data_IF_687739391026
#
_entry.id   IF_687739391026
#
_cell.length_a   1.000
_cell.length_b   1.000
_cell.length_c   1.000
_cell.angle_alpha   90.00
_cell.angle_beta   90.00
_cell.angle_gamma   90.00
#
_symmetry.space_group_name_H-M   'P 1'
#
loop_
_entity.id
_entity.type
_entity.pdbx_description
1 polymer ?
#
# COMPACT_ATOMS: atom_id res chain seq x y z
N UNK A 1 -0.31 43.34 -19.35
CA UNK A 1 0.08 42.20 -20.31
C UNK A 1 -0.68 42.15 -21.43
N UNK A 2 -0.44 42.27 -22.34
CA UNK A 2 -1.88 41.36 -23.49
C UNK A 2 -1.99 40.16 -23.31
N UNK A 3 -3.06 39.56 -23.61
CA UNK A 3 -2.95 37.85 -23.41
C UNK A 3 -2.20 37.61 -23.97
N UNK A 4 -2.12 37.55 -25.31
CA UNK A 4 -1.40 36.76 -26.44
C UNK A 4 0.19 37.25 -25.75
N UNK A 5 0.44 38.09 -25.49
CA UNK A 5 1.82 38.38 -25.11
C UNK A 5 2.07 37.23 -24.01
N UNK A 6 1.16 37.35 -22.98
CA UNK A 6 1.48 36.61 -21.71
C UNK A 6 1.58 35.22 -22.58
N UNK A 7 0.47 34.85 -23.43
CA UNK A 7 1.15 32.92 -24.30
C UNK A 7 2.34 33.01 -24.53
N UNK A 8 2.47 33.98 -25.34
CA UNK A 8 4.19 34.10 -25.74
C UNK A 8 4.82 34.09 -24.79
N UNK A 9 5.10 34.59 -24.17
CA UNK A 9 6.41 34.91 -23.43
C UNK A 9 6.36 33.39 -21.88
N UNK A 10 5.14 33.08 -21.84
CA UNK A 10 4.83 31.52 -20.95
C UNK A 10 5.42 30.49 -21.73
N UNK A 11 4.92 30.31 -23.40
CA UNK A 11 5.43 29.43 -24.35
C UNK A 11 7.06 29.66 -24.22
N UNK A 12 7.40 30.49 -24.62
CA UNK A 12 8.94 31.22 -24.69
C UNK A 12 9.35 30.27 -23.49
N UNK A 13 9.03 30.70 -22.08
CA UNK A 13 9.53 30.31 -20.94
C UNK A 13 9.70 28.67 -20.88
N UNK A 14 8.50 27.86 -20.80
CA UNK A 14 8.36 26.86 -20.87
C UNK A 14 8.91 26.00 -22.04
N UNK A 15 9.48 26.43 -23.07
CA UNK A 15 10.06 26.14 -23.87
C UNK A 15 11.79 25.44 -23.53
N UNK A 16 12.09 27.01 -22.63
CA UNK A 16 13.92 27.10 -22.57
C UNK A 16 13.41 26.53 -21.52
N UNK A 17 12.49 25.92 -20.64
CA UNK A 17 12.57 24.71 -19.08
C UNK A 17 12.58 23.25 -19.86
N UNK A 18 12.10 23.10 -20.67
CA UNK A 18 12.26 21.94 -21.59
C UNK A 18 13.18 21.53 -21.74
N UNK A 19 13.54 22.25 -22.98
CA UNK A 19 14.96 22.28 -23.46
C UNK A 19 16.46 22.09 -22.34
N UNK A 20 16.54 23.30 -21.47
CA UNK A 20 16.93 22.60 -20.03
C UNK A 20 17.04 21.30 -19.87
N UNK A 21 15.78 21.01 -19.11
CA UNK A 21 15.48 19.43 -18.79
C UNK A 21 15.82 18.59 -19.73
N UNK A 22 15.55 18.57 -21.08
CA UNK A 22 16.24 17.38 -21.79
C UNK A 22 17.11 17.19 -22.24
N UNK A 23 18.43 18.39 -22.10
CA UNK A 23 19.97 18.52 -21.60
C UNK A 23 20.49 18.18 -20.78
N UNK A 24 19.81 17.95 -19.30
CA UNK A 24 20.37 17.32 -18.09
C UNK A 24 20.16 16.09 -18.15
N UNK A 25 18.77 15.52 -19.00
CA UNK A 25 18.35 13.98 -18.58
C UNK A 25 19.63 13.47 -20.00
N UNK A 26 19.54 13.81 -20.84
CA UNK A 26 21.42 13.36 -22.05
C UNK A 26 22.19 13.16 -21.57
N UNK A 27 22.60 14.18 -20.53
CA UNK A 27 24.00 13.79 -19.28
C UNK A 27 23.47 12.85 -18.80
N UNK A 28 22.47 12.02 -18.52
CA UNK A 28 22.48 11.06 -16.80
C UNK A 28 22.54 9.87 -18.35
N UNK A 29 22.94 8.83 -16.89
CA UNK A 29 23.39 7.42 -17.23
C UNK A 29 21.70 6.48 -17.32
N UNK A 30 21.94 5.65 -17.87
CA UNK A 30 20.60 4.71 -17.99
C UNK A 30 19.79 4.31 -17.08
N UNK A 31 20.42 4.22 -15.80
CA UNK A 31 20.27 3.70 -14.14
C UNK A 31 19.29 4.83 -13.76
N UNK A 32 20.26 6.08 -13.96
CA UNK A 32 19.30 7.14 -13.36
C UNK A 32 18.39 7.63 -14.33
N UNK A 33 18.15 7.68 -15.22
CA UNK A 33 17.01 7.57 -16.47
C UNK A 33 15.96 6.97 -15.83
N UNK A 34 16.44 5.36 -15.92
CA UNK A 34 15.20 4.82 -15.01
C UNK A 34 14.39 5.46 -14.14
N UNK A 35 15.51 5.32 -12.98
CA UNK A 35 14.84 6.13 -11.75
C UNK A 35 14.01 7.17 -11.73
N UNK A 36 14.10 8.19 -12.83
CA UNK A 36 13.71 9.35 -13.17
C UNK A 36 12.51 9.40 -14.23
N UNK A 37 11.58 7.80 -14.34
CA UNK A 37 10.61 7.77 -15.55
C UNK A 37 9.04 8.45 -14.77
N UNK A 38 9.27 8.51 -13.61
CA UNK A 38 7.88 9.16 -13.54
C UNK A 38 8.38 10.51 -13.40
N UNK A 39 9.22 11.44 -12.68
CA UNK A 39 9.35 12.55 -12.94
C UNK A 39 9.88 12.91 -14.55
N UNK A 40 10.06 12.20 -15.41
CA UNK A 40 9.70 12.43 -16.55
C UNK A 40 8.35 12.22 -17.56
N UNK A 41 7.77 10.93 -16.88
CA UNK A 41 6.21 11.00 -17.53
C UNK A 41 5.73 12.73 -16.87
N UNK A 42 6.19 12.76 -15.51
CA UNK A 42 5.13 13.96 -15.19
C UNK A 42 5.67 15.66 -15.80
N UNK A 43 6.94 15.41 -16.09
CA UNK A 43 7.21 16.80 -17.08
C UNK A 43 6.74 17.02 -18.12
N UNK A 44 7.04 16.21 -19.14
CA UNK A 44 6.11 15.65 -20.24
C UNK A 44 5.10 16.16 -20.58
N UNK A 45 4.10 15.56 -19.52
CA UNK A 45 2.74 15.80 -19.38
C UNK A 45 2.20 17.21 -19.23
N UNK A 46 3.09 17.76 -18.41
CA UNK A 46 2.65 19.05 -17.84
C UNK A 46 3.23 19.73 -18.60
N UNK A 47 4.49 19.88 -19.56
CA UNK A 47 5.06 20.90 -20.53
C UNK A 47 3.60 20.59 -21.67
N UNK A 48 3.35 19.45 -21.97
CA UNK A 48 1.93 19.91 -22.93
C UNK A 48 1.22 20.14 -23.00
N UNK A 49 0.40 19.97 -21.60
CA UNK A 49 -0.95 20.49 -21.09
C UNK A 49 -0.83 22.06 -21.13
N UNK A 50 0.17 22.10 -20.42
CA UNK A 50 0.77 24.08 -20.33
C UNK A 50 0.41 24.41 -21.54
N UNK A 51 1.63 23.88 -22.53
CA UNK A 51 2.22 24.49 -24.07
C UNK A 51 0.64 24.24 -25.11
N UNK A 52 0.00 23.86 -25.08
CA UNK A 52 -1.16 23.32 -25.43
C UNK A 52 -2.49 24.73 -25.36
N UNK A 53 -2.49 25.16 -24.25
CA UNK A 53 -3.51 26.39 -23.76
C UNK A 53 -4.73 26.03 -23.06
N UNK A 54 -5.21 26.61 -22.73
CA UNK A 54 -6.64 26.14 -22.46
C UNK A 54 -6.85 26.74 -20.57
N UNK A 55 -5.82 27.27 -20.13
CA UNK A 55 -5.86 27.34 -18.96
C UNK A 55 -6.57 28.53 -18.19
N UNK A 56 -6.87 28.80 -17.23
CA UNK A 56 -7.13 30.54 -16.99
C UNK A 56 -5.82 31.53 -16.88
N UNK A 57 -5.90 32.63 -17.04
CA UNK A 57 -5.17 33.57 -17.23
C UNK A 57 -4.17 33.85 -15.94
N UNK A 58 -5.28 33.56 -14.71
CA UNK A 58 -4.28 33.80 -14.01
C UNK A 58 -3.04 32.77 -13.28
N UNK A 59 -3.77 32.06 -13.94
CA UNK A 59 -2.57 30.37 -13.46
C UNK A 59 -1.20 30.63 -14.16
N UNK A 60 -1.58 31.49 -15.41
CA UNK A 60 -0.12 31.78 -16.43
C UNK A 60 0.32 32.38 -15.71
N UNK A 61 0.06 33.83 -15.33
CA UNK A 61 0.65 34.55 -14.55
C UNK A 61 1.18 34.26 -13.13
N UNK A 62 0.82 33.74 -12.52
CA UNK A 62 1.02 32.77 -11.11
C UNK A 62 2.60 31.85 -11.76
N UNK A 63 2.35 31.60 -12.51
CA UNK A 63 3.60 30.49 -12.86
C UNK A 63 4.89 31.25 -13.45
N UNK A 64 4.46 31.99 -14.56
CA UNK A 64 5.71 33.37 -15.01
C UNK A 64 6.24 34.02 -13.78
N UNK A 65 5.83 33.75 -13.06
CA UNK A 65 6.67 34.31 -11.48
C UNK A 65 8.17 34.09 -10.88
N UNK A 66 7.92 32.34 -11.59
CA UNK A 66 8.76 31.76 -11.53
C UNK A 66 10.10 31.36 -12.16
N UNK A 67 11.02 31.55 -11.84
CA UNK A 67 12.59 30.76 -12.73
C UNK A 67 12.04 29.90 -13.68
N UNK A 68 11.47 28.56 -13.31
CA UNK A 68 11.46 27.49 -13.48
C UNK A 68 9.56 26.72 -13.36
N UNK A 69 8.79 27.36 -14.17
CA UNK A 69 7.63 27.44 -14.08
C UNK A 69 6.55 25.64 -14.32
N UNK A 70 8.04 24.96 -15.44
CA UNK A 70 7.79 23.45 -15.51
C UNK A 70 8.35 22.56 -14.36
N UNK A 71 9.21 22.87 -13.54
CA UNK A 71 9.51 22.31 -12.79
C UNK A 71 8.48 22.55 -11.33
N UNK A 72 7.97 23.49 -11.36
CA UNK A 72 7.19 24.13 -9.96
C UNK A 72 5.92 23.08 -10.15
N UNK A 73 5.51 23.29 -11.47
CA UNK A 73 4.04 22.53 -11.92
C UNK A 73 3.79 21.00 -12.50
N UNK A 74 5.52 20.57 -12.01
CA UNK A 74 5.71 18.96 -12.73
C UNK A 74 5.77 18.29 -11.28
N UNK A 75 6.42 19.21 -10.11
CA UNK A 75 7.09 18.74 -8.64
C UNK A 75 5.33 18.76 -7.78
N UNK A 76 4.37 20.20 -8.22
CA UNK A 76 2.98 19.85 -7.40
C UNK A 76 1.99 18.29 -8.31
N UNK A 77 2.24 18.39 -9.30
CA UNK A 77 1.38 17.52 -10.08
C UNK A 77 2.00 15.80 -9.84
N UNK A 78 3.35 15.43 -9.33
CA UNK A 78 3.84 14.31 -9.52
C UNK A 78 3.32 14.31 -7.43
N UNK A 79 3.03 15.33 -6.62
CA UNK A 79 2.49 15.56 -5.31
C UNK A 79 1.21 14.96 -5.18
N UNK A 80 -0.15 15.70 -6.06
CA UNK A 80 -1.04 15.12 -6.62
C UNK A 80 -1.21 13.80 -6.88
N UNK A 81 -0.46 13.35 -7.82
CA UNK A 81 -0.22 11.83 -8.24
C UNK A 81 0.01 10.87 -7.17
N UNK A 82 0.22 10.76 -6.03
CA UNK A 82 1.14 10.12 -5.06
C UNK A 82 0.13 9.32 -4.35
N UNK A 83 -0.35 8.34 -5.00
CA UNK A 83 -1.31 7.42 -4.07
C UNK A 83 -0.58 6.30 -4.19
N UNK A 84 -0.84 5.62 -3.16
CA UNK A 84 -0.43 4.13 -2.72
C UNK A 84 -1.43 3.38 -3.26
N UNK A 85 -0.57 2.34 -4.26
CA UNK A 85 -1.27 1.53 -5.20
C UNK A 85 -1.33 -0.14 -3.97
N UNK A 86 -0.95 -0.09 -3.05
CA UNK A 86 -0.82 -1.68 -2.55
C UNK A 86 -1.93 -2.29 -2.53
N UNK A 87 -3.20 -1.96 -1.98
CA UNK A 87 -3.98 -2.52 -2.01
C UNK A 87 -5.34 -2.61 -3.24
N UNK A 88 -4.66 -2.27 -4.41
CA UNK A 88 -4.85 -2.09 -6.09
C UNK A 88 -4.37 -3.07 -6.27
N UNK A 89 -2.80 -3.58 -6.09
CA UNK A 89 -2.05 -4.48 -6.72
C UNK A 89 -2.25 -5.91 -5.93
N UNK A 90 -2.87 -5.27 -4.26
CA UNK A 90 -3.05 -6.84 -3.78
C UNK A 90 -4.26 -7.50 -4.04
N UNK A 91 -5.18 -6.80 -4.71
CA UNK A 91 -6.02 -7.42 -5.06
C UNK A 91 -6.10 -7.86 -6.69
N UNK A 92 -5.52 -7.03 -7.60
CA UNK A 92 -4.67 -7.50 -9.21
C UNK A 92 -4.78 -8.79 -8.94
N UNK A 93 -3.19 -9.22 -7.51
CA UNK A 93 -2.89 -10.21 -7.66
C UNK A 93 -3.76 -11.38 -6.90
N UNK A 94 -4.87 -11.22 -6.21
CA UNK A 94 -5.72 -12.27 -5.43
C UNK A 94 -6.41 -12.78 -6.46
N UNK A 95 -6.92 -11.31 -7.55
CA UNK A 95 -7.98 -11.69 -8.66
C UNK A 95 -7.45 -12.71 -9.29
N UNK A 96 -5.71 -12.65 -9.86
CA UNK A 96 -5.22 -13.73 -10.60
C UNK A 96 -5.01 -15.06 -10.25
N UNK A 97 -4.77 -15.49 -8.97
CA UNK A 97 -4.62 -16.67 -8.08
C UNK A 97 -5.94 -17.11 -8.09
N UNK A 98 -7.08 -16.45 -7.54
CA UNK A 98 -8.58 -16.56 -7.77
C UNK A 98 -9.21 -17.29 -8.77
N UNK A 99 -8.94 -16.42 -9.88
CA UNK A 99 -9.82 -17.03 -11.12
C UNK A 99 -8.85 -17.93 -11.84
N UNK A 100 -7.20 -18.11 -11.95
CA UNK A 100 -6.49 -18.78 -12.22
C UNK A 100 -6.57 -19.06 -13.78
N UNK A 101 -7.06 -17.66 -14.65
CA UNK A 101 -6.91 -17.52 -16.01
C UNK A 101 -5.92 -17.40 -16.50
N UNK A 102 -5.15 -17.21 -15.93
CA UNK A 102 -2.99 -16.58 -16.50
C UNK A 102 -2.53 -17.68 -17.15
N UNK A 103 -2.99 -18.88 -16.31
CA UNK A 103 -2.37 -20.38 -16.31
C UNK A 103 -2.84 -20.85 -17.73
N UNK A 104 -3.52 -20.45 -18.81
CA UNK A 104 -4.24 -20.08 -20.08
C UNK A 104 -3.18 -19.44 -20.93
N UNK A 105 -2.91 -18.39 -20.75
CA UNK A 105 -2.26 -17.61 -21.60
C UNK A 105 -0.92 -17.28 -21.59
N UNK A 106 -0.44 -18.09 -20.59
CA UNK A 106 0.79 -17.40 -19.74
C UNK A 106 1.88 -18.91 -19.52
N UNK A 107 2.62 -19.25 -19.89
CA UNK A 107 3.74 -20.52 -20.02
C UNK A 107 4.40 -20.19 -18.12
N UNK A 108 3.92 -21.48 -17.49
CA UNK A 108 4.09 -21.86 -16.44
C UNK A 108 6.01 -22.20 -16.25
N UNK A 109 6.62 -21.96 -15.26
CA UNK A 109 8.26 -22.45 -15.35
C UNK A 109 8.20 -23.89 -14.81
N UNK A 110 8.04 -25.41 -15.35
CA UNK A 110 8.07 -26.63 -15.43
C UNK A 110 9.35 -27.01 -13.98
N UNK A 111 10.32 -25.84 -13.81
CA UNK A 111 11.20 -26.46 -12.81
C UNK A 111 10.44 -25.87 -11.06
N UNK A 112 9.63 -24.94 -11.03
CA UNK A 112 8.72 -24.65 -9.86
C UNK A 112 7.59 -25.16 -9.58
N UNK A 113 7.41 -26.01 -8.84
CA UNK A 113 6.15 -26.93 -7.83
C UNK A 113 5.65 -25.94 -7.14
N UNK A 114 4.55 -25.43 -7.21
CA UNK A 114 4.19 -24.70 -5.54
C UNK A 114 4.19 -25.86 -4.82
N UNK A 115 4.52 -25.78 -3.67
CA UNK A 115 4.56 -26.40 -2.32
C UNK A 115 3.12 -26.90 -1.99
N UNK A 116 2.83 -27.58 -1.49
CA UNK A 116 1.19 -27.97 -1.09
C UNK A 116 0.92 -26.48 -0.15
N UNK A 117 0.14 -26.63 -0.81
CA UNK A 117 -0.80 -25.15 0.11
C UNK A 117 -0.96 -25.49 1.53
N UNK A 118 0.39 -24.68 2.04
CA UNK A 118 0.45 -24.98 3.31
C UNK A 118 -0.74 -23.69 4.03
N UNK A 119 -1.58 -24.52 4.87
CA UNK A 119 -2.66 -23.73 5.88
C UNK A 119 -1.64 -23.15 6.78
N UNK A 120 -0.63 -22.24 6.66
CA UNK A 120 0.19 -21.89 7.03
C UNK A 120 -0.49 -20.64 8.00
N UNK A 121 -1.51 -20.86 8.80
CA UNK A 121 -2.18 -19.93 9.85
C UNK A 121 -0.65 -19.01 10.22
N UNK A 122 -0.50 -17.72 9.48
CA UNK A 122 0.57 -16.72 9.82
C UNK A 122 0.19 -16.24 11.43
N UNK A 123 0.57 -16.36 12.00
CA UNK A 123 0.49 -16.20 13.82
C UNK A 123 0.63 -14.13 14.18
N UNK A 124 0.12 -13.66 14.59
CA UNK A 124 0.78 -12.58 15.19
C UNK A 124 1.64 -12.29 15.76
N UNK A 125 2.39 -13.53 15.80
CA UNK A 125 3.74 -13.52 16.85
C UNK A 125 5.24 -13.99 15.62
N UNK A 126 4.72 -14.41 14.59
CA UNK A 126 5.30 -14.58 13.26
C UNK A 126 5.57 -13.20 13.15
N UNK A 127 4.40 -12.34 12.69
CA UNK A 127 3.83 -11.58 11.96
C UNK A 127 4.53 -10.46 12.23
N UNK A 128 5.00 -10.34 13.96
CA UNK A 128 6.18 -9.09 14.47
C UNK A 128 7.65 -9.21 14.75
N UNK A 129 7.67 -10.66 14.76
CA UNK A 129 9.27 -10.97 14.30
C UNK A 129 9.73 -10.74 13.14
N UNK A 130 8.84 -11.19 12.22
CA UNK A 130 9.12 -10.26 10.77
C UNK A 130 9.36 -9.09 10.58
N UNK A 131 8.57 -7.65 11.61
CA UNK A 131 8.49 -6.65 11.38
C UNK A 131 8.86 -6.00 12.60
N UNK A 132 9.90 -6.26 13.27
CA UNK A 132 10.34 -5.95 14.22
C UNK A 132 10.38 -4.57 14.66
N UNK A 133 10.52 -3.49 13.71
CA UNK A 133 10.59 -1.80 13.76
C UNK A 133 8.90 -1.51 13.25
N UNK A 134 8.14 -2.38 13.07
CA UNK A 134 6.78 -1.71 12.36
C UNK A 134 6.28 -1.21 13.25
N UNK A 135 5.01 -0.47 12.90
CA UNK A 135 3.58 -0.02 14.11
C UNK A 135 2.87 -0.68 13.47
N UNK A 136 1.62 -1.31 14.49
CA UNK A 136 0.75 -2.38 13.53
C UNK A 136 -0.83 -1.60 14.60
N UNK A 137 -1.70 -1.35 13.54
CA UNK A 137 -3.13 -0.78 14.19
C UNK A 137 -4.20 -2.49 13.83
N UNK A 138 -4.14 -2.99 14.98
CA UNK A 138 -4.72 -3.99 14.59
C UNK A 138 -6.16 -4.32 15.04
N UNK A 139 -7.16 -5.11 14.71
CA UNK A 139 -8.57 -5.50 14.89
C UNK A 139 -8.42 -6.80 15.65
N UNK A 140 -8.71 -6.64 16.85
CA UNK A 140 -8.98 -8.22 17.34
C UNK A 140 -10.05 -8.50 17.81
N UNK A 141 -10.47 -9.65 18.03
CA UNK A 141 -12.02 -9.93 19.04
C UNK A 141 -11.48 -9.77 20.25
N UNK A 142 -10.69 -9.28 20.95
CA UNK A 142 -10.98 -9.07 21.85
C UNK A 142 -10.66 -6.60 21.99
N UNK A 143 -10.92 -6.44 21.16
CA UNK A 143 -11.04 -5.26 20.16
C UNK A 143 -9.38 -4.44 19.63
N UNK A 144 -9.98 -3.15 19.56
CA UNK A 144 -8.48 -2.59 18.75
C UNK A 144 -7.26 -2.72 19.35
N UNK A 145 -6.56 -2.73 19.06
CA UNK A 145 -4.84 -2.93 19.72
C UNK A 145 -4.32 -1.77 18.63
N UNK A 146 -3.30 -0.73 19.34
CA UNK A 146 -2.21 -0.23 18.91
C UNK A 146 -1.11 -0.87 19.54
N UNK A 147 -0.04 -1.48 18.57
CA UNK A 147 0.82 -1.62 18.59
C UNK A 147 2.59 -0.27 18.01
N UNK A 148 3.23 -0.18 19.12
CA UNK A 148 4.73 0.53 18.63
C UNK A 148 5.58 -0.54 19.01
N UNK A 149 6.90 -0.62 17.55
CA UNK A 149 8.01 -1.63 17.92
C UNK A 149 8.41 -2.27 19.92
N UNK A 150 8.24 -0.83 20.77
CA UNK A 150 8.11 -1.43 21.85
C UNK A 150 7.15 -1.99 22.79
N UNK A 151 5.99 -1.70 22.39
CA UNK A 151 4.71 -2.31 22.91
C UNK A 151 5.04 -3.71 22.38
N UNK A 152 5.10 -4.18 21.21
CA UNK A 152 5.11 -5.49 20.47
C UNK A 152 6.50 -6.37 21.05
N UNK A 153 7.27 -5.44 21.30
CA UNK A 153 8.66 -6.49 22.34
C UNK A 153 8.12 -6.76 23.70
N UNK A 154 7.62 -5.80 24.32
CA UNK A 154 6.55 -5.75 25.58
C UNK A 154 5.80 -7.45 25.53
N UNK A 155 4.86 -7.07 24.60
CA UNK A 155 3.84 -8.34 24.63
C UNK A 155 4.76 -9.84 24.01
N UNK A 156 5.75 -9.45 23.43
CA UNK A 156 6.20 -10.59 22.97
C UNK A 156 7.39 -11.54 24.14
N UNK A 157 7.41 -10.27 24.74
CA UNK A 157 8.20 -10.70 26.55
C UNK A 157 7.25 -11.47 27.78
N UNK A 158 5.78 -11.55 27.10
CA UNK A 158 4.76 -11.65 27.46
C UNK A 158 3.73 -11.09 28.42
N UNK A 159 3.60 -9.38 27.94
CA UNK A 159 3.04 -8.75 28.84
C UNK A 159 1.97 -8.48 28.28
N UNK A 160 0.52 -8.27 29.04
CA UNK A 160 -0.49 -8.39 28.51
C UNK A 160 -0.53 -7.18 28.14
N UNK A 161 -1.68 -7.12 26.88
CA UNK A 161 -2.23 -5.38 25.99
C UNK A 161 -3.64 -5.30 26.67
N UNK A 162 -4.47 -4.12 26.53
CA UNK A 162 -5.73 -3.64 26.73
C UNK A 162 -5.89 -3.14 25.38
N UNK A 163 -7.06 -3.87 24.88
CA UNK A 163 -7.94 -4.15 23.42
C UNK A 163 -9.31 -2.94 24.09
N UNK A 164 -9.46 -2.25 22.65
CA UNK A 164 -10.84 -0.90 23.20
C UNK A 164 -11.61 -1.44 22.02
N UNK A 165 -12.78 -1.56 22.12
CA UNK A 165 -14.17 -1.86 21.66
C UNK A 165 -14.23 -0.30 21.10
N UNK A 166 -13.62 1.17 20.83
CA UNK A 166 -13.75 2.28 20.57
C UNK A 166 -13.96 3.11 21.77
N UNK A 167 -14.01 2.47 22.67
CA UNK A 167 -13.59 3.82 24.03
C UNK A 167 -13.19 2.83 25.52
N UNK A 168 -11.79 3.28 25.63
CA UNK A 168 -11.06 2.67 26.51
C UNK A 168 -11.60 3.14 27.95
N UNK A 169 -12.57 3.09 28.39
CA UNK A 169 -13.36 2.73 29.50
C UNK A 169 -13.83 1.36 29.29
N UNK A 170 -13.99 0.83 28.59
CA UNK A 170 -14.52 -0.74 28.30
C UNK A 170 -13.45 -1.85 27.92
N UNK A 171 -12.16 -1.08 27.73
CA UNK A 171 -10.92 -2.16 27.40
C UNK A 171 -11.03 -3.41 27.99
N UNK A 172 -10.56 -4.52 27.80
CA UNK A 172 -10.36 -5.83 27.47
C UNK A 172 -8.83 -6.11 27.62
N UNK A 173 -8.44 -6.82 29.06
CA UNK A 173 -7.01 -7.22 28.84
C UNK A 173 -6.97 -8.68 28.30
N UNK A 174 -5.67 -8.05 27.18
CA UNK A 174 -5.81 -9.39 26.26
C UNK A 174 -4.32 -9.81 26.97
N UNK A 175 -4.20 -11.13 27.01
CA UNK A 175 -3.10 -11.52 27.18
C UNK A 175 -2.13 -12.21 25.99
N UNK A 176 -0.94 -12.01 26.38
CA UNK A 176 0.52 -12.22 25.27
C UNK A 176 0.30 -13.50 24.43
N UNK A 177 0.10 -14.29 25.30
CA UNK A 177 -0.48 -15.55 24.75
C UNK A 177 -1.37 -15.50 23.72
N UNK A 178 -2.75 -15.16 24.18
CA UNK A 178 -4.05 -15.02 23.80
C UNK A 178 -3.79 -13.66 21.78
N UNK A 179 -2.72 -12.68 22.43
CA UNK A 179 -2.97 -11.76 21.31
C UNK A 179 -2.11 -12.60 19.93
N UNK A 180 -0.56 -12.94 20.47
CA UNK A 180 0.36 -14.05 20.37
C UNK A 180 0.02 -14.76 19.15
N UNK A 181 -1.10 -16.01 19.87
CA UNK A 181 -1.26 -16.92 18.79
C UNK A 181 -3.00 -16.74 17.95
N UNK A 182 -2.97 -15.46 17.86
CA UNK A 182 -4.11 -14.94 16.88
C UNK A 182 -3.48 -15.43 15.64
N UNK A 183 -4.11 -15.39 14.55
CA UNK A 183 -4.61 -15.90 13.06
C UNK A 183 -4.14 -14.28 12.60
N UNK A 184 -3.58 -14.16 11.41
CA UNK A 184 -3.81 -12.42 10.68
C UNK A 184 -4.21 -13.22 9.69
N UNK A 185 -5.90 -12.77 9.65
CA UNK A 185 -6.63 -12.93 8.81
C UNK A 185 -6.56 -11.95 7.56
N UNK A 186 -5.68 -10.55 7.48
CA UNK A 186 -5.51 -9.63 6.49
C UNK A 186 -4.45 -8.72 7.11
N UNK A 187 -3.85 -8.49 6.06
CA UNK A 187 -2.64 -7.25 6.72
C UNK A 187 -2.25 -6.39 5.78
N UNK A 188 -2.23 -5.15 5.91
CA UNK A 188 -2.20 -4.00 4.65
C UNK A 188 -1.10 -3.22 5.42
N UNK A 189 -0.39 -3.12 4.65
CA UNK A 189 1.00 -1.32 5.28
C UNK A 189 0.56 -0.46 4.51
N UNK A 190 0.07 0.94 5.59
CA UNK A 190 0.24 2.07 4.66
C UNK A 190 0.54 3.27 5.44
N UNK A 191 1.54 4.27 4.90
CA UNK A 191 1.48 5.46 5.39
C UNK A 191 2.77 5.02 6.88
N UNK A 192 3.25 4.23 7.18
CA UNK A 192 4.39 3.83 8.30
C UNK A 192 3.53 2.74 9.18
N UNK A 193 2.15 2.15 8.71
CA UNK A 193 1.79 1.46 9.57
C UNK A 193 1.10 0.29 9.10
N UNK A 194 1.06 -0.85 9.90
CA UNK A 194 0.34 -1.97 9.50
C UNK A 194 -1.31 -2.26 9.97
N UNK A 195 -1.97 -1.91 8.93
CA UNK A 195 -3.63 -2.47 9.28
C UNK A 195 -3.53 -4.22 9.50
N UNK A 196 -3.97 -5.22 10.47
CA UNK A 196 -4.11 -5.86 11.10
C UNK A 196 -5.79 -6.14 11.23
N UNK A 197 -6.17 -7.35 10.54
CA UNK A 197 -7.07 -8.02 11.41
C UNK A 197 -7.02 -9.40 11.14
N UNK A 198 -7.02 -9.83 13.10
CA UNK A 198 -6.77 -11.34 13.40
C UNK A 198 -7.66 -11.77 14.01
N UNK A 199 -7.70 -13.02 14.09
CA UNK A 199 -8.91 -13.72 14.62
C UNK A 199 -8.39 -14.87 15.75
N UNK A 200 -8.97 -15.68 16.36
CA UNK A 200 -8.88 -16.77 17.12
C UNK A 200 -8.76 -18.35 16.07
N UNK A 201 -7.30 -18.42 16.33
CA UNK A 201 -7.41 -19.90 14.98
C UNK A 201 -8.10 -20.86 15.54
N UNK A 202 -9.22 -20.93 14.12
CA UNK A 202 -10.26 -22.18 15.15
C UNK A 202 -9.58 -23.36 14.62
N UNK A 203 -9.69 -24.48 15.43
CA UNK A 203 -9.50 -26.15 15.42
C UNK A 203 -10.60 -26.70 14.65
N UNK A 204 -10.47 -27.31 13.75
CA UNK A 204 -11.63 -28.10 12.82
C UNK A 204 -12.52 -29.08 13.94
N UNK A 205 -13.62 -28.45 13.90
CA UNK A 205 -14.60 -28.90 14.62
C UNK A 205 -14.04 -30.61 14.19
N UNK A 206 -14.08 -31.15 15.01
CA UNK A 206 -14.41 -33.00 15.31
C UNK A 206 -15.35 -33.07 14.89
N UNK A 207 -16.22 -34.14 13.52
CA UNK A 207 -17.27 -34.10 13.61
C UNK A 207 -17.40 -35.55 14.37
N UNK A 208 -18.64 -34.63 15.72
CA UNK A 208 -19.22 -35.87 16.49
C UNK A 208 -19.49 -36.87 15.74
N UNK A 209 -19.47 -37.94 15.87
CA UNK A 209 -20.28 -39.11 15.36
C UNK A 209 -21.65 -39.32 15.93
N UNK A 210 -22.01 -39.98 15.31
CA UNK A 210 -23.61 -40.06 15.30
C UNK A 210 -23.39 -40.74 16.06
N UNK A 211 -24.49 -40.35 17.50
CA UNK A 211 -24.85 -41.32 18.51
C UNK A 211 -25.66 -42.29 18.12
N UNK A 212 -24.78 -43.68 18.32
CA UNK A 212 -26.05 -45.03 18.26
C UNK A 212 -26.96 -44.98 18.94
N UNK A 213 -28.46 -44.98 18.59
CA UNK A 213 -29.56 -45.24 19.55
C UNK A 213 -29.31 -46.71 19.24
N UNK A 214 -29.16 -47.19 20.35
CA UNK A 214 -29.27 -48.71 20.53
C UNK A 214 -31.07 -48.66 21.52
N UNK A 215 -32.12 -49.17 20.70
CA UNK A 215 -33.13 -49.35 21.33
C UNK A 215 -33.65 -50.80 20.60
N UNK A 216 -33.18 -51.65 21.62
CA UNK A 216 -33.72 -52.94 21.14
C UNK A 216 -35.19 -53.09 21.60
N UNK A 217 -36.48 -53.51 20.63
CA UNK A 217 -37.72 -53.49 21.48
C UNK A 217 -38.22 -55.30 21.91
N UNK A 218 -38.07 -55.42 23.03
CA UNK A 218 -38.80 -56.96 23.12
C UNK A 218 -40.22 -56.98 23.00
#
# INVERSE_FOLDING_TARGET
>A
MQREQMIDAFREKLDRNWNDYLRELDGLSKGVLIGKSDEITAARFVYNELYGGGYPEDYMEYLLCFENPLEVARDQWISEQSVDFSEELNHALWSLMDKGTAEQDYALDPEYTPGPATDKKNTVREFIEHHPCANLDMLTPGGSVYLTPEKAQLLLSGQSIMGHPGSPEYGREITAEELLNQEVRRASFSKGTWRILSDYIREPEQEQAPFEQGVTMC
#
